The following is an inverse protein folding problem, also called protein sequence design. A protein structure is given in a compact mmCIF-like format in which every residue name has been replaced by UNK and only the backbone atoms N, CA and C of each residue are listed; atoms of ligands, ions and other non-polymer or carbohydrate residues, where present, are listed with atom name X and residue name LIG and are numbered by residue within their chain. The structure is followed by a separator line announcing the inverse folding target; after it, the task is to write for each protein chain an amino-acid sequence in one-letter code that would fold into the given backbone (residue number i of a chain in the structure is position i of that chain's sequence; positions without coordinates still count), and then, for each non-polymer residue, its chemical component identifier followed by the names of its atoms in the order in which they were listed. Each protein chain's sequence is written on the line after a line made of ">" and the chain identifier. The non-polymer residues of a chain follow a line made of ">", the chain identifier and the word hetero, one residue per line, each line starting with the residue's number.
data_IF_390882941784
#
_entry.id   IF_390882941784
#
_cell.length_a   1.000
_cell.length_b   1.000
_cell.length_c   1.000
_cell.angle_alpha   90.00
_cell.angle_beta   90.00
_cell.angle_gamma   90.00
#
_symmetry.space_group_name_H-M   'P 1'
#
loop_
_entity.id
_entity.type
_entity.pdbx_description
1 polymer ?
#
# COMPACT_ATOMS: atom_id res chain seq x y z
N UNK A 1 -1.00 -22.00 6.41
CA UNK A 1 -2.18 -21.34 6.46
C UNK A 1 -1.89 -19.36 6.45
N UNK A 2 -2.89 -18.97 5.56
CA UNK A 2 -2.41 -17.41 5.29
C UNK A 2 -2.45 -16.60 6.71
N UNK A 3 -0.69 -16.13 6.74
CA UNK A 3 -1.11 -15.14 7.73
C UNK A 3 -2.07 -14.07 7.89
N UNK A 4 -2.62 -14.09 9.20
CA UNK A 4 -3.87 -13.30 9.29
C UNK A 4 -3.34 -11.91 9.35
N UNK A 5 -2.06 -11.19 10.07
CA UNK A 5 -1.79 -9.71 10.02
C UNK A 5 -1.51 -9.41 8.04
N UNK A 6 -0.65 -9.94 7.60
CA UNK A 6 -0.53 -9.74 5.98
C UNK A 6 -2.27 -9.53 5.22
N UNK A 7 -2.99 -10.33 5.61
CA UNK A 7 -4.00 -10.78 5.20
C UNK A 7 -5.52 -8.83 5.51
N UNK A 8 -4.90 -9.14 6.80
CA UNK A 8 -5.61 -7.54 6.84
C UNK A 8 -5.01 -6.69 6.67
N UNK A 9 -3.96 -6.41 6.54
CA UNK A 9 -3.27 -5.39 5.75
C UNK A 9 -3.43 -5.00 4.69
N UNK A 10 -3.42 -6.14 3.75
CA UNK A 10 -3.67 -6.01 2.39
C UNK A 10 -5.11 -5.57 1.74
N UNK A 11 -6.36 -6.14 3.01
CA UNK A 11 -7.45 -5.80 2.77
C UNK A 11 -7.57 -3.93 2.56
N UNK A 12 -7.03 -3.69 3.89
CA UNK A 12 -6.85 -2.26 4.12
C UNK A 12 -6.96 -1.32 3.41
N UNK A 13 -5.48 -2.08 2.42
CA UNK A 13 -5.13 -0.94 1.07
C UNK A 13 -5.82 -0.92 0.09
N UNK A 14 -6.31 -2.08 0.10
CA UNK A 14 -7.58 -2.75 -1.22
C UNK A 14 -8.80 -1.76 -0.88
N UNK A 15 -9.38 -2.06 0.06
CA UNK A 15 -10.68 -1.00 0.96
C UNK A 15 -10.48 0.83 0.50
N UNK A 16 -9.34 1.03 0.86
CA UNK A 16 -8.21 2.28 0.37
C UNK A 16 -8.65 2.59 -0.69
N UNK A 17 -7.98 2.09 -1.74
CA UNK A 17 -7.91 1.81 -3.35
C UNK A 17 -9.47 1.92 -4.21
N UNK A 18 -10.26 0.69 -3.52
CA UNK A 18 -11.61 1.01 -3.95
C UNK A 18 -12.14 2.75 -3.39
N UNK A 19 -11.76 3.11 -2.22
CA UNK A 19 -12.09 4.33 -2.15
C UNK A 19 -11.78 5.68 -2.64
N UNK A 20 -10.48 5.45 -3.27
CA UNK A 20 -9.66 6.36 -4.26
C UNK A 20 -10.58 6.49 -5.62
N UNK A 21 -11.35 4.86 -6.00
CA UNK A 21 -11.57 4.95 -7.06
C UNK A 21 -13.27 5.74 -6.82
N UNK A 22 -13.98 5.53 -5.79
CA UNK A 22 -15.40 6.13 -5.28
C UNK A 22 -15.06 7.71 -5.41
N UNK A 23 -13.88 8.43 -4.63
CA UNK A 23 -13.92 9.55 -4.54
C UNK A 23 -13.67 10.23 -6.17
N UNK A 24 -13.14 9.56 -6.45
CA UNK A 24 -12.79 9.92 -8.16
C UNK A 24 -13.67 10.33 -8.83
N UNK A 25 -14.83 9.29 -8.98
CA UNK A 25 -16.36 9.03 -9.53
C UNK A 25 -16.84 10.14 -8.80
N UNK A 26 -17.00 10.70 -7.35
CA UNK A 26 -17.59 11.67 -6.69
C UNK A 26 -17.06 13.14 -7.58
N UNK A 27 -15.91 13.22 -7.21
CA UNK A 27 -15.13 14.32 -8.42
C UNK A 27 -15.45 15.22 -9.30
N UNK A 28 -15.25 13.82 -10.21
CA UNK A 28 -15.48 14.15 -11.42
C UNK A 28 -17.60 14.50 -11.75
N UNK A 29 -18.45 13.84 -11.02
CA UNK A 29 -19.40 14.36 -10.83
C UNK A 29 -19.49 15.46 -9.93
N UNK A 30 -18.61 16.58 -9.55
CA UNK A 30 -18.52 17.68 -9.18
C UNK A 30 -19.02 17.54 -7.51
N UNK A 31 -18.99 16.90 -6.96
CA UNK A 31 -19.74 16.11 -5.64
C UNK A 31 -18.72 16.15 -4.53
N UNK A 32 -18.25 17.86 -4.88
CA UNK A 32 -16.91 17.63 -3.68
C UNK A 32 -16.86 17.07 -2.29
N UNK A 33 -18.09 17.48 -1.38
CA UNK A 33 -18.41 16.88 -0.16
C UNK A 33 -18.19 15.38 -0.29
N UNK A 34 -19.11 14.76 -1.21
CA UNK A 34 -18.86 13.30 -0.65
C UNK A 34 -17.36 12.84 -0.96
N UNK A 35 -16.69 13.65 -2.38
CA UNK A 35 -15.58 13.12 -2.75
C UNK A 35 -14.60 13.14 -1.88
N UNK A 36 -14.50 14.30 -0.38
CA UNK A 36 -13.91 14.59 1.21
C UNK A 36 -13.96 13.73 1.62
N UNK A 37 -15.49 13.53 2.25
CA UNK A 37 -15.65 12.56 2.77
C UNK A 37 -14.90 11.36 1.87
N UNK A 38 -14.98 10.66 1.56
CA UNK A 38 -14.52 9.08 0.61
C UNK A 38 -13.08 9.20 0.88
N UNK A 39 -12.52 10.63 0.78
CA UNK A 39 -10.83 10.95 0.65
C UNK A 39 -10.64 10.72 2.15
N UNK A 40 -10.95 11.27 2.92
CA UNK A 40 -11.13 10.74 4.40
C UNK A 40 -10.76 9.20 5.29
N UNK A 41 -12.07 8.71 4.54
CA UNK A 41 -11.82 7.29 4.80
C UNK A 41 -10.78 6.78 4.47
N UNK A 42 -10.37 6.82 2.58
CA UNK A 42 -9.71 5.85 2.09
C UNK A 42 -7.89 6.15 2.64
N UNK A 43 -8.19 7.39 3.03
CA UNK A 43 -6.51 7.89 3.89
C UNK A 43 -6.22 7.45 5.29
N UNK A 44 -7.64 7.11 6.06
CA UNK A 44 -7.77 5.93 7.30
C UNK A 44 -7.09 4.94 7.47
N UNK A 45 -7.99 4.09 6.08
CA UNK A 45 -7.51 2.65 5.84
C UNK A 45 -6.25 2.65 5.48
N UNK A 46 -5.75 3.44 4.59
CA UNK A 46 -4.36 3.63 4.08
C UNK A 46 -3.32 3.71 5.63
N UNK A 47 -3.24 4.75 6.50
CA UNK A 47 -2.98 4.96 7.45
C UNK A 47 -2.80 3.24 8.30
N UNK A 48 -4.01 2.88 8.36
CA UNK A 48 -4.03 1.23 8.86
C UNK A 48 -3.28 0.26 9.06
N UNK A 49 -3.37 0.34 6.97
CA UNK A 49 -2.58 -0.13 6.19
C UNK A 49 -1.12 -0.20 6.92
N UNK A 50 -0.49 1.34 6.70
CA UNK A 50 0.92 1.24 6.97
C UNK A 50 1.39 1.18 8.46
N UNK A 51 0.11 0.96 9.87
CA UNK A 51 0.15 0.82 11.13
C UNK A 51 0.71 -0.64 10.75
N UNK A 52 -0.46 -1.54 10.74
CA UNK A 52 0.06 -2.61 11.00
C UNK A 52 0.93 -2.96 9.88
N UNK A 53 1.25 -2.99 8.66
CA UNK A 53 2.90 -3.83 7.76
C UNK A 53 4.14 -3.16 8.37
N UNK A 54 3.95 -1.66 9.01
CA UNK A 54 5.30 -0.72 9.83
C UNK A 54 5.20 -1.99 10.98
N UNK A 55 4.35 -2.28 11.83
CA UNK A 55 4.46 -2.90 13.14
C UNK A 55 5.25 -4.08 12.93
N UNK A 56 4.25 -4.95 12.14
CA UNK A 56 4.54 -6.66 11.32
C UNK A 56 5.98 -6.78 11.21
N UNK A 57 6.63 -5.45 10.37
CA UNK A 57 8.01 -5.47 10.04
C UNK A 57 8.79 -5.62 11.00
N UNK A 58 8.49 -4.66 12.56
CA UNK A 58 9.59 -4.36 13.42
C UNK A 58 9.18 -5.54 14.36
N UNK A 59 8.40 -5.72 14.63
CA UNK A 59 8.03 -7.07 15.52
C UNK A 59 8.56 -8.40 15.02
N UNK A 60 7.77 -8.65 13.82
CA UNK A 60 7.89 -10.18 13.36
C UNK A 60 8.55 -10.35 12.19
N UNK A 61 9.14 -9.65 11.65
CA UNK A 61 9.96 -9.60 10.03
C UNK A 61 9.37 -9.37 8.86
N UNK A 62 10.04 -9.76 7.91
CA UNK A 62 9.69 -9.93 6.37
C UNK A 62 9.81 -10.90 6.19
N UNK A 63 9.14 -11.73 5.40
CA UNK A 63 8.59 -13.05 4.70
C UNK A 63 9.48 -12.96 3.79
N UNK A 64 10.24 -14.42 3.70
CA UNK A 64 11.35 -14.63 2.02
C UNK A 64 10.17 -15.07 1.30
N UNK A 65 10.76 -14.77 -0.14
CA UNK A 65 10.24 -15.37 -1.21
C UNK A 65 10.69 -16.96 -1.14
N UNK A 66 9.41 -17.72 -1.18
CA UNK A 66 9.54 -19.72 -1.24
C UNK A 66 9.54 -20.38 -2.44
N UNK A 67 9.14 -19.21 -3.54
CA UNK A 67 9.22 -20.06 -4.82
C UNK A 67 10.44 -20.47 -5.29
N UNK A 68 10.77 -21.35 -6.48
CA UNK A 68 11.79 -21.39 -6.98
C UNK A 68 12.68 -20.80 -7.30
N UNK A 69 13.88 -20.93 -7.31
CA UNK A 69 15.28 -20.20 -7.71
C UNK A 69 15.44 -19.54 -8.79
N UNK A 70 15.11 -19.74 -10.09
CA UNK A 70 14.67 -19.41 -11.45
C UNK A 70 13.61 -18.28 -11.07
N UNK A 71 12.89 -18.44 -10.50
CA UNK A 71 11.59 -17.00 -10.13
C UNK A 71 12.01 -15.96 -9.25
N UNK A 72 12.75 -16.35 -8.36
CA UNK A 72 13.20 -15.49 -7.17
C UNK A 72 13.88 -14.04 -7.67
N UNK A 73 14.74 -14.07 -8.72
CA UNK A 73 14.83 -12.55 -9.58
C UNK A 73 14.12 -11.93 -9.73
N UNK A 74 12.87 -12.27 -10.56
CA UNK A 74 12.23 -11.55 -11.14
C UNK A 74 11.18 -11.19 -10.16
N UNK A 75 10.53 -12.23 -9.31
CA UNK A 75 10.22 -11.25 -7.95
C UNK A 75 11.36 -10.65 -6.95
N UNK A 76 12.31 -10.49 -6.76
CA UNK A 76 12.93 -9.29 -6.18
C UNK A 76 12.92 -8.20 -6.86
N UNK A 77 13.52 -8.15 -8.35
CA UNK A 77 12.84 -6.50 -9.58
C UNK A 77 11.70 -6.64 -9.35
N UNK A 78 10.36 -7.46 -9.22
CA UNK A 78 9.35 -6.57 -9.50
C UNK A 78 8.83 -5.93 -7.70
N UNK A 79 9.35 -6.70 -6.63
CA UNK A 79 9.46 -6.34 -5.37
C UNK A 79 10.23 -4.79 -5.07
N UNK A 80 11.07 -4.52 -5.47
CA UNK A 80 11.90 -3.55 -5.78
C UNK A 80 11.07 -2.31 -5.88
N UNK A 81 10.95 -2.72 -7.57
CA UNK A 81 9.66 -1.31 -8.33
C UNK A 81 8.44 -1.70 -7.15
N UNK A 82 7.90 -2.25 -6.82
CA UNK A 82 6.72 -2.29 -6.18
C UNK A 82 6.91 -1.05 -4.68
N UNK A 83 8.06 -1.37 -4.08
CA UNK A 83 8.23 -0.34 -2.73
C UNK A 83 8.65 0.70 -3.69
N UNK A 84 9.41 1.29 -4.45
CA UNK A 84 9.85 2.35 -5.07
C UNK A 84 8.26 2.84 -5.10
N UNK A 85 7.33 2.39 -6.05
CA UNK A 85 5.80 2.69 -6.28
C UNK A 85 5.60 3.65 -4.82
N UNK A 86 5.42 2.31 -4.22
CA UNK A 86 4.81 2.59 -2.61
C UNK A 86 5.32 3.76 -1.90
N UNK A 87 6.74 3.76 -1.95
CA UNK A 87 7.40 5.43 -1.47
C UNK A 87 6.89 6.31 -2.05
N UNK A 88 6.89 6.12 -3.53
CA UNK A 88 6.38 7.46 -4.31
C UNK A 88 4.85 7.53 -4.58
N UNK A 89 3.76 6.69 -4.18
CA UNK A 89 2.73 6.49 -3.66
C UNK A 89 2.03 7.32 -2.16
N UNK A 90 3.00 6.54 -0.94
CA UNK A 90 3.11 7.41 0.39
C UNK A 90 3.26 9.25 0.17
N UNK A 91 4.18 9.59 -0.11
CA UNK A 91 4.85 11.11 -0.89
C UNK A 91 3.82 11.71 -1.07
N UNK A 92 3.45 10.89 -2.65
CA UNK A 92 1.95 11.70 -3.35
C UNK A 92 0.87 12.04 -2.55
N UNK A 93 0.50 11.14 -1.46
CA UNK A 93 -0.43 10.97 -0.81
C UNK A 93 -0.83 12.16 0.37
N UNK A 94 0.28 12.11 1.03
CA UNK A 94 0.87 12.93 1.84
C UNK A 94 0.68 14.09 1.18
N UNK A 95 1.21 14.73 0.31
CA UNK A 95 1.34 16.05 -0.82
C UNK A 95 0.09 16.28 -1.23
N UNK A 96 -0.63 15.80 -1.54
CA UNK A 96 -2.33 16.18 -1.76
C UNK A 96 -3.18 16.36 -0.33
N UNK A 97 -3.23 15.28 0.69
CA UNK A 97 -4.07 15.23 1.63
C UNK A 97 -3.74 17.10 2.55
N UNK A 98 -1.87 17.22 2.19
CA UNK A 98 -2.06 18.40 2.54
C UNK A 98 -1.81 19.62 2.14
N UNK A 99 -1.97 19.32 0.46
CA UNK A 99 -2.84 20.13 0.01
C UNK A 99 -4.59 20.72 -0.07
N UNK A 100 -5.02 19.42 0.31
CA UNK A 100 -6.42 19.90 0.95
C UNK A 100 -6.61 20.57 2.26
N UNK A 101 -5.81 19.87 3.07
CA UNK A 101 -5.85 20.46 4.40
C UNK A 101 -5.81 22.14 4.48
N UNK A 102 -4.50 22.50 3.94
CA UNK A 102 -4.29 23.57 3.35
C UNK A 102 -4.86 24.66 2.35
N UNK A 103 -6.18 23.86 2.09
CA UNK A 103 -7.22 24.48 0.79
C UNK A 103 -6.63 25.00 -0.29
N UNK A 104 -5.58 24.66 -1.04
CA UNK A 104 -4.47 24.58 -1.80
C UNK A 104 -5.24 23.85 -3.19
N UNK A 105 -6.58 24.23 -3.56
CA UNK A 105 -6.99 23.97 -4.32
C UNK A 105 -6.42 23.51 -5.99
N UNK A 106 -5.82 24.52 -6.30
CA UNK A 106 -4.65 24.55 -7.63
C UNK A 106 -3.91 23.63 -7.60
N UNK A 107 -3.11 23.22 -6.53
CA UNK A 107 -2.37 22.17 -6.41
C UNK A 107 -3.06 20.76 -5.92
N UNK A 108 -4.20 20.91 -5.63
CA UNK A 108 -4.95 19.92 -5.43
C UNK A 108 -5.07 19.29 -6.38
N UNK A 109 -5.96 20.32 -7.51
CA UNK A 109 -6.06 19.59 -8.75
C UNK A 109 -5.15 19.08 -9.60
N UNK A 110 -3.74 19.91 -9.57
CA UNK A 110 -2.93 19.58 -10.29
C UNK A 110 -2.30 17.82 -9.86
N UNK A 111 -1.84 17.66 -8.69
CA UNK A 111 -1.57 16.58 -8.52
C UNK A 111 -2.30 15.50 -7.90
N UNK A 112 -3.67 15.80 -7.21
CA UNK A 112 -4.22 14.61 -7.00
C UNK A 112 -4.43 13.21 -8.66
N UNK A 113 -4.66 14.00 -9.58
CA UNK A 113 -4.77 13.10 -10.54
C UNK A 113 -3.79 11.71 -10.77
N UNK A 114 -2.47 12.08 -10.92
CA UNK A 114 -1.26 11.85 -10.39
C UNK A 114 -1.20 10.66 -9.28
N UNK A 115 -1.63 11.39 -8.35
CA UNK A 115 -1.69 10.54 -7.19
C UNK A 115 -2.34 9.61 -7.04
N UNK A 116 -3.47 9.80 -7.44
CA UNK A 116 -4.75 8.51 -7.71
C UNK A 116 -4.16 7.42 -9.00
N UNK A 117 -4.01 7.95 -9.63
CA UNK A 117 -3.26 6.88 -10.65
C UNK A 117 -1.82 5.87 -10.19
N UNK A 118 -0.76 6.51 -9.73
CA UNK A 118 0.14 6.15 -9.06
C UNK A 118 -0.27 5.54 -7.86
N UNK A 119 -0.96 5.53 -6.71
CA UNK A 119 -2.04 4.97 -5.76
C UNK A 119 -2.79 3.39 -6.10
N UNK A 120 -3.09 3.21 -7.17
CA UNK A 120 -3.86 2.61 -8.41
C UNK A 120 -3.01 1.33 -8.38
N UNK A 121 -1.90 1.83 -8.86
CA UNK A 121 -0.64 0.98 -9.86
C UNK A 121 0.19 0.65 -8.36
N UNK A 122 0.01 1.45 -6.77
CA UNK A 122 1.08 0.39 -5.71
C UNK A 122 -0.51 -0.49 -5.40
N UNK A 123 -1.41 -0.19 -5.01
CA UNK A 123 -2.08 -1.29 -4.61
C UNK A 123 -2.08 -2.23 -4.84
N UNK A 124 -2.52 -2.77 -6.94
CA UNK A 124 -2.54 -3.54 -7.37
C UNK A 124 -0.76 -4.07 -7.26
N UNK A 125 -0.02 -3.71 -7.20
CA UNK A 125 1.35 -4.41 -7.32
C UNK A 125 1.59 -5.09 -6.17
N UNK A 126 1.03 -4.33 -4.82
CA UNK A 126 0.75 -5.03 -3.30
C UNK A 126 -0.08 -6.37 -3.36
N UNK A 127 -1.11 -6.29 -3.83
CA UNK A 127 -2.17 -7.81 -4.10
C UNK A 127 -1.40 -8.51 -4.75
N UNK A 128 -0.37 -8.39 -5.72
CA UNK A 128 0.28 -9.22 -6.24
C UNK A 128 1.67 -9.80 -5.43
N UNK A 129 1.96 -9.09 -4.60
CA UNK A 129 3.14 -9.31 -3.87
C UNK A 129 2.64 -9.89 -2.66
N UNK A 130 1.46 -9.78 -2.12
CA UNK A 130 0.43 -10.66 -1.10
C UNK A 130 0.57 -12.50 -2.17
N UNK A 131 -0.16 -12.28 -3.07
CA UNK A 131 -0.49 -13.66 -3.69
C UNK A 131 0.24 -13.97 -4.02
N UNK A 132 1.89 -13.48 -4.08
CA UNK A 132 3.06 -14.41 -4.85
C UNK A 132 3.00 -14.90 -3.38
N UNK A 133 3.48 -13.77 -1.88
CA UNK A 133 4.09 -14.30 -0.78
C UNK A 133 3.34 -15.41 -0.10
N UNK A 134 1.67 -15.35 -0.29
CA UNK A 134 1.23 -16.21 0.47
C UNK A 134 0.05 -17.13 0.19
N UNK A 135 -0.11 -16.84 -0.89
CA UNK A 135 -1.38 -17.60 -1.95
C UNK A 135 -0.45 -18.48 -2.97
N UNK A 136 0.37 -18.33 -3.90
CA UNK A 136 0.95 -19.13 -4.88
C UNK A 136 2.14 -19.49 -4.61
N UNK A 137 2.96 -19.26 -3.66
CA UNK A 137 4.30 -19.77 -3.35
C UNK A 137 3.99 -20.14 -1.21
N UNK A 138 4.73 -21.12 -1.16
CA UNK A 138 4.93 -21.86 0.26
C UNK A 138 5.75 -20.32 1.23
N UNK A 139 5.46 -18.98 1.20
CA UNK A 139 6.22 -18.15 2.01
C UNK A 139 7.59 -18.75 2.71
N UNK A 140 8.70 -18.61 2.25
CA UNK A 140 9.95 -19.15 3.76
C UNK A 140 9.56 -18.22 4.94
N UNK A 141 10.48 -19.05 5.95
CA UNK A 141 10.69 -18.86 7.17
C UNK A 141 10.76 -17.32 7.18
N UNK A 142 9.64 -16.71 8.14
CA UNK A 142 9.84 -15.16 8.65
C UNK A 142 10.57 -15.67 9.54
N UNK A 143 11.89 -14.52 9.40
CA UNK A 143 12.97 -14.28 10.40
C UNK A 143 12.67 -12.52 11.48
N UNK A 144 12.57 -12.26 12.59
CA UNK A 144 12.32 -11.59 12.95
C UNK A 144 13.20 -10.42 12.85
N UNK A 145 13.21 -9.48 12.63
CA UNK A 145 14.77 -8.31 12.65
C UNK A 145 15.59 -8.21 13.42
N UNK A 146 14.48 -8.50 14.69
CA UNK A 146 15.55 -8.48 16.08
C UNK A 146 16.72 -9.63 16.00
N UNK A 147 16.10 -10.51 15.61
CA UNK A 147 16.54 -12.26 15.88
C UNK A 147 17.93 -12.19 14.85
N UNK A 148 17.70 -11.33 13.88
CA UNK A 148 18.78 -11.40 12.48
C UNK A 148 19.85 -10.64 12.87
N UNK A 149 19.88 -9.29 13.86
CA UNK A 149 20.92 -8.53 14.29
C UNK A 149 21.30 -8.83 15.69
N UNK A 150 20.61 -9.48 16.78
CA UNK A 150 20.84 -10.10 17.80
C UNK A 150 21.59 -11.18 17.91
N UNK A 151 21.29 -12.25 17.11
CA UNK A 151 21.76 -13.89 16.91
C UNK A 151 21.65 -14.67 17.67
N UNK A 152 20.14 -14.78 18.20
CA UNK A 152 19.75 -15.80 19.71
C UNK A 152 18.16 -15.84 18.82
#
# INVERSE_FOLDING_TARGET
>A
MVPILPTISTSFIVISAILVAIGWYFIRQKQIEKHEKTMWLAAAFALAFFIIYLSRTIFIGNTSFGGPDDIKIYYTIFLFFHIFLATAGAVFGIVTLLSAVKKNWLRHKKIGPITSIVWFFTATTGVAVYLLLYVFYRGGETTSVIKAILGF
#
